data_IF_757803056992
#
_entry.id   IF_757803056992
#
_cell.length_a   1.000
_cell.length_b   1.000
_cell.length_c   1.000
_cell.angle_alpha   90.00
_cell.angle_beta   90.00
_cell.angle_gamma   90.00
#
_symmetry.space_group_name_H-M   'P 1'
#
loop_
_entity.id
_entity.type
_entity.pdbx_description
1 polymer ?
#
# COMPACT_ATOMS: atom_id res chain seq x y z
N UNK A 1 -22.59 4.24 -8.28
CA UNK A 1 -22.44 4.89 -9.34
C UNK A 1 -23.43 4.48 -10.47
N UNK A 2 -23.03 3.75 -11.62
CA UNK A 2 -23.15 3.78 -13.29
C UNK A 2 -24.51 2.77 -12.36
N UNK A 3 -24.44 1.80 -11.72
CA UNK A 3 -25.39 0.79 -11.66
C UNK A 3 -27.05 1.33 -10.34
N UNK A 4 -26.67 2.63 -10.16
CA UNK A 4 -27.35 3.58 -9.14
C UNK A 4 -27.15 2.72 -7.38
N UNK A 5 -26.03 2.31 -7.55
CA UNK A 5 -25.67 2.14 -5.84
C UNK A 5 -24.78 3.57 -5.55
N UNK A 6 -25.22 3.83 -4.34
CA UNK A 6 -24.56 5.24 -3.37
C UNK A 6 -23.34 4.24 -3.13
N UNK A 7 -22.03 4.84 -3.68
CA UNK A 7 -20.72 4.49 -3.59
C UNK A 7 -20.09 5.83 -2.63
N UNK A 8 -19.90 5.46 -1.34
CA UNK A 8 -18.22 6.12 -0.77
C UNK A 8 -16.81 5.38 -1.29
N UNK A 9 -16.29 6.60 -2.07
CA UNK A 9 -15.19 5.92 -2.73
C UNK A 9 -13.51 7.07 -2.30
N UNK A 10 -12.69 6.05 -1.27
CA UNK A 10 -11.83 6.28 -0.95
C UNK A 10 -10.66 6.00 -1.09
N UNK A 11 -9.73 6.91 -1.55
CA UNK A 11 -8.34 6.86 -1.94
C UNK A 11 -7.40 7.15 -1.59
N UNK A 12 -6.81 6.63 -0.63
CA UNK A 12 -5.40 7.24 0.23
C UNK A 12 -3.91 7.61 -0.11
N UNK A 13 -3.61 9.37 0.25
CA UNK A 13 -2.80 9.67 0.42
C UNK A 13 -1.36 8.99 0.98
N UNK A 14 -0.56 8.77 0.44
CA UNK A 14 0.60 8.05 1.06
C UNK A 14 1.62 9.30 1.36
N UNK A 15 1.64 10.04 2.42
CA UNK A 15 2.14 11.41 2.39
C UNK A 15 3.70 11.08 3.58
N UNK A 16 4.18 9.90 3.60
CA UNK A 16 4.78 9.48 4.70
C UNK A 16 5.53 8.25 4.64
N UNK A 17 6.59 8.12 3.86
CA UNK A 17 7.68 6.92 3.29
C UNK A 17 8.57 7.11 3.42
N UNK A 18 9.29 6.08 3.35
CA UNK A 18 10.99 5.73 3.04
C UNK A 18 11.42 6.63 2.20
N UNK A 19 10.77 6.28 0.85
CA UNK A 19 10.98 6.81 -0.42
C UNK A 19 10.90 8.44 -0.94
N UNK A 20 9.54 8.79 0.20
CA UNK A 20 9.73 10.65 0.10
C UNK A 20 11.05 11.40 1.22
N UNK A 21 11.48 10.62 2.52
CA UNK A 21 12.14 10.67 3.15
C UNK A 21 13.70 10.96 2.60
N UNK A 22 13.99 9.96 1.55
CA UNK A 22 15.22 9.91 1.06
C UNK A 22 15.07 11.03 -0.02
N UNK A 23 14.22 11.19 -1.25
CA UNK A 23 14.14 12.02 -2.26
C UNK A 23 14.12 13.49 -1.45
N UNK A 24 13.27 13.35 -0.71
CA UNK A 24 13.50 14.93 0.28
C UNK A 24 14.85 15.42 0.82
N UNK A 25 15.28 14.60 1.16
CA UNK A 25 17.28 15.07 1.43
C UNK A 25 17.76 15.19 -0.39
N UNK A 26 17.54 14.41 -0.85
CA UNK A 26 18.32 14.53 -2.25
C UNK A 26 18.08 16.04 -2.66
N UNK A 27 16.50 16.48 -2.94
CA UNK A 27 15.79 17.47 -3.06
C UNK A 27 16.67 18.87 -2.20
N UNK A 28 16.97 18.60 -1.24
CA UNK A 28 17.10 19.41 -0.23
C UNK A 28 15.91 20.79 0.14
N UNK A 29 15.00 19.45 0.47
CA UNK A 29 13.68 20.36 1.22
C UNK A 29 12.85 19.27 2.04
N UNK A 30 11.81 19.81 3.05
CA UNK A 30 11.31 19.10 3.85
C UNK A 30 10.41 17.64 3.32
N UNK A 31 10.24 16.89 3.32
CA UNK A 31 9.43 15.75 3.29
C UNK A 31 7.78 16.33 3.08
N UNK A 32 7.53 17.13 3.94
CA UNK A 32 5.98 17.73 3.84
C UNK A 32 5.93 18.51 2.28
N UNK A 33 6.66 19.55 2.23
CA UNK A 33 6.82 20.07 1.18
C UNK A 33 6.83 19.63 -0.18
N UNK A 34 7.64 18.14 -0.09
CA UNK A 34 7.98 17.18 -1.33
C UNK A 34 6.21 16.40 -1.24
N UNK A 35 5.58 15.75 -0.37
CA UNK A 35 4.81 15.14 0.13
C UNK A 35 3.11 15.96 -1.08
N UNK A 36 3.55 17.42 -0.29
CA UNK A 36 2.55 18.49 -0.99
C UNK A 36 2.25 18.56 -2.45
N UNK A 37 3.93 18.70 -3.18
CA UNK A 37 4.04 18.67 -4.10
C UNK A 37 3.54 17.38 -5.68
N UNK A 38 4.17 16.75 -4.90
CA UNK A 38 3.86 15.19 -5.30
C UNK A 38 2.01 14.93 -5.39
N UNK A 39 1.33 15.17 -4.32
CA UNK A 39 -0.11 15.48 -3.94
C UNK A 39 -0.46 16.05 -4.90
N UNK A 40 0.15 17.03 -5.59
CA UNK A 40 -0.45 18.26 -6.05
C UNK A 40 -0.47 17.73 -7.59
N UNK A 41 0.68 17.31 -8.09
CA UNK A 41 0.53 16.64 -9.39
C UNK A 41 -0.03 15.31 -9.52
N UNK A 42 -0.47 14.52 -8.94
CA UNK A 42 -1.56 13.64 -8.79
C UNK A 42 -2.78 13.94 -8.80
N UNK A 43 -2.84 15.31 -8.28
CA UNK A 43 -4.38 15.41 -8.22
C UNK A 43 -4.40 16.40 -9.96
N UNK A 44 -3.48 17.01 -10.19
CA UNK A 44 -3.78 17.50 -11.37
C UNK A 44 -3.86 16.19 -12.54
N UNK A 45 -3.32 15.03 -12.36
CA UNK A 45 -3.09 13.92 -13.00
C UNK A 45 -4.44 13.46 -13.36
N UNK A 46 -4.80 13.03 -11.80
CA UNK A 46 -6.10 12.52 -11.44
C UNK A 46 -7.17 13.61 -12.68
N UNK A 47 -7.56 14.84 -12.47
CA UNK A 47 -8.24 15.85 -13.17
C UNK A 47 -8.15 15.54 -14.51
N UNK A 48 -6.79 15.43 -15.13
CA UNK A 48 -6.69 15.58 -16.58
C UNK A 48 -7.04 14.31 -17.33
N UNK A 49 -7.02 13.30 -16.32
CA UNK A 49 -7.39 12.42 -17.14
C UNK A 49 -9.23 12.11 -16.82
N UNK A 50 -9.98 13.18 -16.27
CA UNK A 50 -11.43 13.42 -15.84
C UNK A 50 -12.12 12.22 -14.68
N UNK A 51 -10.57 12.02 -13.77
CA UNK A 51 -11.14 10.84 -13.08
C UNK A 51 -12.25 12.17 -11.82
N UNK A 52 -13.66 11.54 -11.60
CA UNK A 52 -14.30 12.22 -10.30
C UNK A 52 -14.76 11.09 -9.32
N UNK A 53 -15.48 11.63 -8.73
CA UNK A 53 -16.51 10.97 -7.68
C UNK A 53 -15.68 10.45 -6.46
N UNK A 54 -14.10 10.27 -6.37
CA UNK A 54 -13.63 10.06 -5.13
C UNK A 54 -14.14 11.47 -3.79
N UNK A 55 -14.82 10.39 -2.84
CA UNK A 55 -15.45 11.21 -1.42
C UNK A 55 -14.54 11.68 -0.95
N UNK A 56 -13.19 11.25 -0.63
CA UNK A 56 -12.39 11.69 0.39
C UNK A 56 -10.39 10.90 -0.18
N UNK A 57 -9.78 11.86 0.55
CA UNK A 57 -8.35 10.87 -0.26
C UNK A 57 -7.55 11.33 1.31
N UNK A 58 -7.64 10.74 2.59
CA UNK A 58 -6.74 10.81 3.25
C UNK A 58 -5.28 10.80 3.65
N UNK A 59 -4.95 11.58 4.56
CA UNK A 59 -3.40 11.42 4.06
C UNK A 59 -3.15 10.58 5.64
N UNK A 60 -2.20 10.00 5.31
CA UNK A 60 -1.40 9.49 6.87
C UNK A 60 -0.86 10.16 7.91
N UNK A 61 -0.37 11.29 7.88
CA UNK A 61 0.02 12.16 8.88
C UNK A 61 -1.20 12.77 9.50
N UNK A 62 -2.31 12.86 9.16
CA UNK A 62 -3.72 13.69 9.60
C UNK A 62 -4.04 12.34 10.85
N UNK A 63 -3.85 10.64 10.05
CA UNK A 63 -4.54 10.00 10.78
C UNK A 63 -3.32 9.83 12.17
N UNK A 64 -2.38 10.14 12.69
CA UNK A 64 -1.44 9.20 13.46
C UNK A 64 -1.73 8.58 14.54
N UNK A 65 -2.65 9.72 15.40
CA UNK A 65 -3.66 9.33 16.50
C UNK A 65 -4.25 7.65 16.76
N UNK A 66 -5.03 8.05 15.43
CA UNK A 66 -5.73 6.54 15.06
C UNK A 66 -4.84 5.67 14.90
N UNK A 67 -3.47 5.61 13.88
CA UNK A 67 -2.81 4.56 14.01
C UNK A 67 -1.96 4.09 15.43
N UNK A 68 -1.99 4.97 16.18
CA UNK A 68 -0.93 4.64 17.49
C UNK A 68 -2.22 3.75 17.96
N UNK A 69 -3.67 4.30 18.46
CA UNK A 69 -4.22 3.70 18.96
C UNK A 69 -4.62 2.58 18.63
N UNK A 70 -4.60 1.92 17.26
CA UNK A 70 -4.75 0.47 16.08
C UNK A 70 -3.65 -0.23 16.90
N UNK A 71 -2.11 0.28 16.48
CA UNK A 71 -1.48 -0.45 17.41
C UNK A 71 -2.02 -0.89 18.80
N UNK A 72 -1.51 0.00 19.45
CA UNK A 72 -1.59 0.09 21.04
C UNK A 72 -3.20 -1.64 20.81
N UNK A 73 -3.96 -1.09 20.34
CA UNK A 73 -5.39 -2.58 20.17
C UNK A 73 -4.52 -3.88 20.33
N UNK A 74 -3.58 -4.02 18.92
CA UNK A 74 -2.81 -5.09 18.51
C UNK A 74 -1.72 -5.63 19.79
N UNK A 75 -1.37 -4.93 20.29
CA UNK A 75 -0.41 -5.24 21.35
C UNK A 75 -1.34 -5.62 22.59
N UNK A 76 -2.49 -5.06 22.67
CA UNK A 76 -3.29 -5.44 24.09
C UNK A 76 -3.56 -6.78 23.56
N UNK A 77 -4.26 -7.36 22.54
CA UNK A 77 -4.48 -8.75 22.30
C UNK A 77 -3.38 -9.21 21.41
N UNK A 78 -1.89 -9.22 22.20
CA UNK A 78 -1.09 -9.80 22.02
C UNK A 78 -0.61 -10.46 20.66
N UNK A 79 -1.18 -9.81 19.21
CA UNK A 79 -0.77 -9.79 17.97
C UNK A 79 0.46 -8.68 17.68
N UNK A 80 0.70 -7.81 18.08
CA UNK A 80 1.99 -6.77 18.46
C UNK A 80 3.10 -6.91 19.38
N UNK A 81 4.17 -6.58 19.18
CA UNK A 81 4.96 -6.62 20.07
C UNK A 81 5.85 -5.23 20.23
N UNK A 82 6.67 -4.42 21.12
CA UNK A 82 7.37 -3.06 21.08
C UNK A 82 8.91 -3.99 21.34
N UNK A 83 10.16 -3.48 20.37
CA UNK A 83 10.83 -3.91 20.36
C UNK A 83 12.03 -2.78 19.86
N UNK A 84 12.63 -2.07 21.22
CA UNK A 84 13.84 -1.26 21.41
C UNK A 84 13.52 -0.01 20.26
N UNK A 85 11.89 0.86 20.52
CA UNK A 85 11.03 2.03 19.89
C UNK A 85 10.27 1.44 18.97
N UNK A 86 10.81 0.03 18.16
CA UNK A 86 9.89 -0.12 16.77
C UNK A 86 8.86 -0.84 17.64
N UNK A 87 7.60 -1.20 16.81
CA UNK A 87 6.53 -2.28 17.13
C UNK A 87 6.29 -2.79 15.62
N UNK A 88 6.59 -4.60 15.70
CA UNK A 88 6.57 -5.26 14.93
C UNK A 88 4.67 -6.22 15.52
N UNK A 89 4.15 -6.24 13.86
CA UNK A 89 3.08 -7.51 14.24
C UNK A 89 4.02 -8.68 13.93
N UNK A 90 3.59 -9.97 14.97
CA UNK A 90 3.37 -10.84 15.34
C UNK A 90 2.85 -12.01 14.00
N UNK A 91 3.73 -12.52 12.72
CA UNK A 91 2.99 -12.79 12.07
C UNK A 91 2.16 -14.66 12.28
N UNK A 92 3.04 -15.39 13.59
CA UNK A 92 3.10 -16.58 14.18
C UNK A 92 1.70 -16.44 14.87
N UNK A 93 0.95 -15.38 15.55
CA UNK A 93 -0.41 -15.36 16.10
C UNK A 93 -1.39 -15.40 15.36
N UNK A 94 -1.17 -15.07 13.67
CA UNK A 94 -2.44 -15.14 13.21
C UNK A 94 -2.57 -16.48 12.13
N UNK A 95 -3.06 -17.02 12.47
CA UNK A 95 -3.16 -18.54 11.81
C UNK A 95 -3.37 -18.61 10.72
N UNK A 96 -4.41 -17.45 10.05
CA UNK A 96 -5.26 -17.22 8.78
C UNK A 96 -3.82 -16.62 7.91
N UNK A 97 -2.90 -15.55 8.22
CA UNK A 97 -2.08 -15.17 7.73
C UNK A 97 -1.53 -15.86 6.67
N UNK A 98 -1.97 -15.63 4.92
CA UNK A 98 -1.81 -15.81 4.00
C UNK A 98 -2.58 -16.30 2.90
N UNK A 99 -3.75 -15.52 3.37
CA UNK A 99 -5.09 -16.90 3.09
C UNK A 99 -5.73 -15.73 1.32
N UNK A 100 -5.08 -14.21 1.29
CA UNK A 100 -5.05 -13.60 0.31
C UNK A 100 -4.35 -14.23 -0.60
N UNK A 101 -3.53 -14.46 -0.44
CA UNK A 101 -2.13 -14.87 -1.05
C UNK A 101 -2.00 -16.72 -1.76
N UNK A 102 -2.93 -16.98 -0.60
CA UNK A 102 -2.70 -18.87 -0.67
C UNK A 102 -1.20 -18.91 -0.92
N UNK A 103 -0.24 -18.91 0.42
CA UNK A 103 0.83 -18.82 1.04
C UNK A 103 1.13 -19.17 2.33
N UNK A 104 2.24 -20.21 2.64
CA UNK A 104 1.75 -19.80 4.03
C UNK A 104 3.41 -19.49 4.75
N UNK A 105 2.91 -19.08 5.31
CA UNK A 105 4.12 -17.87 6.04
C UNK A 105 5.80 -18.51 6.11
N UNK A 106 5.88 -19.83 5.96
CA UNK A 106 7.24 -20.42 5.84
C UNK A 106 7.71 -19.76 4.94
N UNK A 107 7.00 -19.70 3.57
CA UNK A 107 7.85 -19.26 2.11
C UNK A 107 7.31 -17.47 1.90
N UNK A 108 6.81 -16.73 3.13
CA UNK A 108 6.76 -15.29 2.47
C UNK A 108 8.22 -14.98 3.58
N UNK A 109 9.34 -14.33 2.78
CA UNK A 109 10.11 -13.71 3.31
C UNK A 109 9.63 -11.96 3.43
N UNK A 110 9.68 -11.62 4.77
CA UNK A 110 8.97 -10.53 5.17
C UNK A 110 10.27 -9.49 4.69
N UNK A 111 9.60 -7.96 4.32
CA UNK A 111 10.15 -6.94 3.97
C UNK A 111 11.74 -7.31 4.65
N UNK A 112 12.93 -7.29 4.11
CA UNK A 112 14.06 -7.37 4.86
C UNK A 112 14.66 -6.42 4.75
N UNK A 113 15.16 -5.50 5.85
CA UNK A 113 15.59 -4.56 6.46
C UNK A 113 16.82 -4.47 6.99
N UNK A 114 17.88 -3.86 7.51
CA UNK A 114 18.65 -3.45 8.98
C UNK A 114 17.81 -3.73 9.97
N UNK A 115 16.20 -4.10 9.91
CA UNK A 115 15.69 -4.37 11.29
C UNK A 115 15.66 -6.11 12.13
N UNK A 116 15.95 -6.71 10.83
CA UNK A 116 15.76 -7.95 10.94
C UNK A 116 16.19 -8.62 12.22
N UNK A 117 17.38 -7.89 12.70
CA UNK A 117 17.68 -8.73 14.35
C UNK A 117 16.95 -8.42 15.35
N UNK A 118 15.47 -7.56 15.29
CA UNK A 118 14.68 -7.39 16.58
C UNK A 118 13.50 -8.03 15.99
N UNK A 119 13.40 -8.41 14.81
CA UNK A 119 12.17 -9.44 14.95
C UNK A 119 11.84 -10.39 15.34
N UNK A 120 11.15 -11.28 15.83
CA UNK A 120 10.90 -12.63 16.30
C UNK A 120 10.99 -13.73 15.53
N UNK A 121 10.15 -13.48 14.26
CA UNK A 121 10.44 -14.24 13.12
C UNK A 121 10.40 -13.51 11.76
N UNK A 122 10.96 -14.04 10.76
CA UNK A 122 11.34 -13.23 9.50
C UNK A 122 10.73 -12.52 8.70
N UNK A 123 9.12 -13.17 9.16
CA UNK A 123 8.05 -12.56 8.69
C UNK A 123 7.01 -11.66 8.81
N UNK A 124 7.26 -11.37 10.39
CA UNK A 124 6.83 -10.39 10.80
C UNK A 124 7.56 -8.69 10.39
N UNK A 125 6.17 -7.80 10.26
CA UNK A 125 6.58 -6.94 9.77
C UNK A 125 6.36 -5.55 10.65
N UNK A 126 6.94 -4.73 10.34
CA UNK A 126 6.76 -3.18 11.16
C UNK A 126 5.19 -2.39 10.91
N UNK A 127 4.47 -2.38 12.64
CA UNK A 127 3.66 -1.27 12.76
C UNK A 127 4.11 0.20 12.98
N UNK A 128 5.31 0.13 13.79
CA UNK A 128 5.34 1.61 13.87
C UNK A 128 7.44 1.60 14.01
N UNK A 129 8.26 2.34 13.44
CA UNK A 129 9.14 2.71 13.42
C UNK A 129 9.85 3.78 13.86
N UNK A 130 10.99 3.24 14.88
CA UNK A 130 11.59 4.32 16.05
C UNK A 130 12.33 5.45 14.57
N UNK A 131 12.06 6.51 14.95
CA UNK A 131 12.75 7.49 14.35
C UNK A 131 14.47 7.37 14.47
N UNK A 132 14.43 8.53 13.05
CA UNK A 132 16.41 8.44 12.83
C UNK A 132 16.24 9.73 12.74
N UNK A 133 18.00 10.28 13.34
CA UNK A 133 18.17 11.75 13.73
C UNK A 133 17.73 12.29 12.15
N UNK A 134 16.68 13.51 12.17
CA UNK A 134 16.19 14.39 11.14
C UNK A 134 15.25 13.52 9.73
N UNK A 135 14.82 12.29 10.52
CA UNK A 135 13.75 11.97 10.26
C UNK A 135 12.21 12.92 10.90
N UNK A 136 11.20 13.04 10.10
CA UNK A 136 9.91 13.17 10.51
C UNK A 136 9.35 12.22 11.50
N UNK A 137 8.95 12.28 13.26
CA UNK A 137 8.59 11.84 13.84
C UNK A 137 7.16 12.25 14.66
N UNK A 138 6.80 11.52 15.45
CA UNK A 138 5.62 11.45 16.25
C UNK A 138 5.42 11.18 17.51
N UNK A 139 5.14 11.68 18.43
CA UNK A 139 5.34 10.64 19.44
C UNK A 139 4.26 9.20 19.99
N UNK A 140 4.58 8.22 20.81
CA UNK A 140 3.89 7.23 20.24
C UNK A 140 4.32 6.55 21.92
N UNK A 141 3.64 5.84 22.71
CA UNK A 141 3.80 4.96 24.00
C UNK A 141 5.18 4.65 23.53
N UNK A 142 5.75 4.14 22.52
CA UNK A 142 6.66 3.21 22.68
C UNK A 142 8.31 4.48 21.75
N UNK A 143 7.67 5.66 22.07
CA UNK A 143 8.65 6.96 21.85
C UNK A 143 8.68 7.35 20.34
N UNK A 144 9.20 8.87 19.88
CA UNK A 144 9.56 8.96 18.80
C UNK A 144 9.62 8.37 17.75
N UNK A 145 8.60 8.36 16.80
CA UNK A 145 8.46 7.38 15.12
C UNK A 145 7.87 7.61 14.38
N UNK A 146 7.22 6.68 13.43
CA UNK A 146 6.74 7.02 12.26
C UNK A 146 5.83 5.71 11.86
N UNK A 147 4.65 5.70 11.51
CA UNK A 147 3.88 4.60 11.15
C UNK A 147 4.96 3.28 10.10
N UNK A 148 4.17 1.89 10.23
CA UNK A 148 4.81 1.31 8.75
C UNK A 148 3.88 1.58 7.81
N UNK A 149 4.27 1.06 6.75
CA UNK A 149 3.16 1.46 5.84
C UNK A 149 2.37 0.95 5.30
N UNK A 150 2.25 -0.32 5.82
CA UNK A 150 0.65 -0.91 5.82
C UNK A 150 -0.51 -0.61 6.78
N UNK A 151 0.37 -0.13 8.10
CA UNK A 151 -1.05 0.31 9.38
C UNK A 151 -1.63 1.31 8.40
N UNK A 152 -1.19 2.29 8.23
CA UNK A 152 -1.71 3.35 7.70
C UNK A 152 -3.40 3.23 7.00
N UNK A 153 -2.95 2.41 6.20
CA UNK A 153 -4.21 2.58 5.46
C UNK A 153 -5.30 1.31 6.05
N UNK A 154 -4.73 0.32 6.98
CA UNK A 154 -5.87 -0.32 8.16
C UNK A 154 -6.30 0.82 9.09
N UNK A 155 -5.72 1.58 9.72
CA UNK A 155 -6.25 2.49 10.66
C UNK A 155 -7.15 4.08 9.48
N UNK A 156 -6.96 4.27 8.84
CA UNK A 156 -7.26 5.28 8.00
C UNK A 156 -8.65 4.65 7.12
N UNK A 157 -8.69 3.57 7.13
CA UNK A 157 -9.62 2.32 6.30
C UNK A 157 -11.14 2.44 7.68
N UNK A 158 -10.45 2.05 8.74
CA UNK A 158 -11.14 1.85 9.61
C UNK A 158 -11.65 3.07 10.33
N UNK A 159 -11.23 4.54 10.73
CA UNK A 159 -11.89 5.58 10.60
C UNK A 159 -12.36 6.21 10.06
N UNK A 160 -12.87 5.74 8.20
CA UNK A 160 -13.51 6.40 7.09
C UNK A 160 -14.78 5.28 7.11
N UNK A 161 -14.55 3.92 6.87
CA UNK A 161 -15.31 3.21 6.14
C UNK A 161 -15.83 2.07 7.46
N UNK A 162 -15.02 2.03 8.63
CA UNK A 162 -15.43 1.27 10.02
C UNK A 162 -14.71 0.12 9.86
N UNK A 163 -14.34 -1.03 11.01
CA UNK A 163 -14.09 -2.14 10.69
C UNK A 163 -14.02 -3.26 9.39
N UNK A 164 -15.31 -2.80 9.34
CA UNK A 164 -15.32 -4.38 7.38
C UNK A 164 -16.40 -2.85 6.93
N UNK A 165 -15.55 -3.08 5.47
CA UNK A 165 -16.24 -2.80 4.01
C UNK A 165 -16.59 -3.52 2.98
N UNK A 166 -17.55 -2.72 1.90
CA UNK A 166 -17.47 -3.77 0.69
C UNK A 166 -15.99 -4.18 -0.01
N UNK A 167 -15.65 -2.84 -0.59
CA UNK A 167 -14.54 -3.59 -1.44
C UNK A 167 -13.28 -2.76 -1.19
N UNK A 168 -12.26 -3.65 -1.21
CA UNK A 168 -10.89 -3.25 -1.37
C UNK A 168 -9.78 -3.59 -2.38
N UNK A 169 -9.32 -2.27 -2.96
CA UNK A 169 -8.32 -2.69 -3.98
C UNK A 169 -7.68 -2.15 -4.19
N UNK A 170 -6.38 -2.73 -5.36
CA UNK A 170 -5.80 -2.07 -5.64
C UNK A 170 -5.00 -2.59 -7.06
N UNK A 171 -3.45 -2.34 -7.10
CA UNK A 171 -2.59 -3.33 -7.69
C UNK A 171 -2.20 -4.94 -7.51
N UNK A 172 -2.16 -5.67 -8.30
CA UNK A 172 -1.43 -6.83 -8.51
C UNK A 172 -0.24 -6.61 -7.02
N UNK A 173 0.59 -5.95 -7.26
CA UNK A 173 1.91 -5.65 -6.48
C UNK A 173 1.57 -5.10 -4.86
N UNK A 174 0.31 -4.54 -4.70
CA UNK A 174 -0.41 -4.72 -3.83
C UNK A 174 -1.14 -5.77 -2.50
N UNK A 175 -0.88 -6.98 -3.42
CA UNK A 175 -1.56 -8.61 -3.01
C UNK A 175 -0.76 -9.14 -1.76
N UNK A 176 0.71 -8.86 -2.10
CA UNK A 176 1.44 -8.95 -0.54
C UNK A 176 2.50 -7.68 -1.39
N UNK A 177 3.21 -7.73 0.07
CA UNK A 177 3.24 -7.92 1.12
C UNK A 177 1.71 -7.13 1.69
N UNK A 178 1.15 -5.88 1.18
CA UNK A 178 0.98 -5.02 1.86
C UNK A 178 -1.10 -4.70 2.48
N UNK A 179 -2.12 -5.98 1.18
CA UNK A 179 -3.22 -6.20 1.65
C UNK A 179 -3.10 -7.76 2.61
N UNK A 180 -2.22 -8.26 2.48
CA UNK A 180 -2.05 -9.57 2.99
C UNK A 180 -2.04 -8.73 4.51
N UNK A 181 -0.71 -7.65 4.87
CA UNK A 181 -0.81 -7.67 5.86
C UNK A 181 -1.48 -6.54 6.38
N UNK A 182 -2.76 -5.83 5.84
CA UNK A 182 -3.80 -5.07 6.47
C UNK A 182 -4.68 -5.69 6.55
N UNK A 183 -4.76 -7.12 6.12
CA UNK A 183 -5.77 -8.32 6.47
C UNK A 183 -5.78 -8.53 7.97
N UNK A 184 -3.84 -8.70 7.98
CA UNK A 184 -3.56 -9.65 9.16
C UNK A 184 -3.63 -8.57 10.56
N UNK A 185 -3.76 -7.17 10.30
CA UNK A 185 -3.66 -5.93 11.13
C UNK A 185 -5.22 -5.91 11.85
N UNK A 186 -6.09 -6.11 10.25
CA UNK A 186 -7.64 -5.49 11.09
C UNK A 186 -8.67 -6.33 11.25
N UNK A 187 -8.42 -7.86 10.89
CA UNK A 187 -8.91 -9.28 11.00
C UNK A 187 -8.70 -9.43 12.88
N UNK A 188 -7.18 -9.23 12.76
CA UNK A 188 -6.43 -9.74 14.57
C UNK A 188 -7.26 -8.48 15.02
N UNK A 189 -7.39 -7.15 15.08
CA UNK A 189 -7.93 -6.18 15.71
C UNK A 189 -9.30 -6.33 15.99
N UNK A 190 -10.07 -6.77 15.01
CA UNK A 190 -11.69 -6.75 15.17
C UNK A 190 -12.22 -7.69 15.14
N UNK A 191 -11.96 -8.96 14.77
CA UNK A 191 -12.16 -10.24 14.75
C UNK A 191 -13.52 -10.62 13.84
N UNK A 192 -13.16 -9.67 12.30
CA UNK A 192 -14.56 -9.63 11.58
C UNK A 192 -13.26 -9.46 10.25
N UNK A 193 -14.32 -9.95 9.18
CA UNK A 193 -13.63 -9.53 7.59
C UNK A 193 -13.30 -8.28 7.62
N UNK A 194 -11.79 -7.74 6.90
CA UNK A 194 -12.09 -6.44 6.80
C UNK A 194 -12.32 -5.64 5.92
N UNK A 195 -12.47 -6.80 4.93
CA UNK A 195 -13.05 -6.50 3.23
C UNK A 195 -14.17 -7.75 2.77
N UNK A 196 -15.54 -7.59 2.05
CA UNK A 196 -16.24 -8.21 1.37
C UNK A 196 -15.56 -9.02 0.35
N UNK A 197 -14.58 -8.17 -0.95
CA UNK A 197 -13.90 -8.26 -2.28
C UNK A 197 -12.83 -7.64 -1.89
N UNK A 198 -12.01 -8.26 -2.52
CA UNK A 198 -10.70 -8.09 -2.57
C UNK A 198 -10.36 -8.23 -4.20
N UNK A 199 -10.15 -6.87 -4.69
CA UNK A 199 -10.01 -6.38 -6.33
C UNK A 199 -8.79 -5.94 -6.68
N UNK A 200 -8.12 -6.44 -7.36
CA UNK A 200 -6.76 -6.38 -8.09
C UNK A 200 -6.38 -6.42 -9.46
N UNK A 201 -6.03 -5.18 -9.98
CA UNK A 201 -5.83 -4.84 -11.34
C UNK A 201 -5.01 -5.47 -11.60
N UNK A 202 -4.73 -5.70 -12.70
CA UNK A 202 -2.85 -6.31 -13.59
C UNK A 202 -2.39 -4.90 -13.62
N UNK A 203 -0.56 -5.04 -13.71
CA UNK A 203 0.19 -4.47 -14.11
C UNK A 203 0.55 -3.85 -15.68
N UNK A 204 0.52 -2.38 -15.91
CA UNK A 204 1.37 -2.29 -17.06
C UNK A 204 2.81 -2.74 -17.12
N UNK A 205 2.83 -3.37 -18.73
CA UNK A 205 3.80 -3.97 -18.55
C UNK A 205 4.94 -2.99 -19.78
N UNK A 206 5.74 -3.37 -20.03
CA UNK A 206 6.60 -2.62 -21.10
C UNK A 206 6.52 -3.26 -22.82
N UNK A 207 6.61 -2.77 -23.60
CA UNK A 207 6.05 -3.71 -25.17
C UNK A 207 7.12 -4.22 -25.19
N UNK A 208 8.13 -5.31 -25.35
CA UNK A 208 9.05 -6.21 -25.16
C UNK A 208 9.33 -7.05 -24.01
N UNK A 209 8.61 -7.27 -23.09
CA UNK A 209 8.73 -8.15 -21.84
C UNK A 209 7.46 -9.02 -22.07
N UNK A 210 6.46 -8.38 -22.93
CA UNK A 210 5.31 -8.94 -23.33
C UNK A 210 5.21 -10.34 -24.77
N UNK A 211 5.94 -11.42 -24.04
CA UNK A 211 5.94 -13.09 -24.36
C UNK A 211 4.39 -13.40 -24.57
N UNK A 212 3.52 -12.81 -25.55
CA UNK A 212 2.20 -13.24 -25.61
C UNK A 212 1.65 -12.55 -24.97
N UNK A 213 0.43 -11.74 -25.54
CA UNK A 213 -0.74 -10.83 -24.99
C UNK A 213 -1.56 -11.94 -24.44
N UNK A 214 -1.98 -12.16 -23.30
CA UNK A 214 -2.93 -13.19 -22.74
C UNK A 214 -2.76 -14.39 -22.07
N UNK A 215 -1.53 -14.45 -21.76
CA UNK A 215 -1.15 -16.09 -21.37
C UNK A 215 -0.32 -16.07 -19.59
N UNK A 216 -0.79 -16.08 -18.53
CA UNK A 216 -0.04 -16.75 -17.46
C UNK A 216 0.17 -17.80 -17.80
N UNK A 217 1.56 -18.38 -17.59
CA UNK A 217 2.21 -19.69 -18.30
C UNK A 217 1.62 -20.54 -17.25
N UNK A 218 0.50 -21.50 -18.55
CA UNK A 218 -0.17 -22.50 -17.74
C UNK A 218 0.10 -23.38 -16.39
N UNK A 219 1.48 -23.45 -16.58
CA UNK A 219 2.18 -23.99 -15.88
C UNK A 219 2.40 -23.38 -14.35
N UNK A 220 1.79 -22.67 -13.74
CA UNK A 220 1.91 -21.40 -12.90
C UNK A 220 3.53 -21.16 -12.08
N UNK A 221 4.04 -21.01 -12.78
CA UNK A 221 5.72 -21.31 -13.04
C UNK A 221 6.19 -19.34 -13.02
N UNK A 222 5.52 -18.67 -13.06
CA UNK A 222 5.81 -17.35 -12.83
C UNK A 222 5.93 -16.95 -11.34
N UNK A 223 6.47 -16.39 -10.97
CA UNK A 223 7.13 -16.12 -9.48
C UNK A 223 6.45 -14.53 -9.42
N UNK A 224 5.64 -13.83 -8.81
CA UNK A 224 5.98 -12.23 -8.05
C UNK A 224 6.79 -11.58 -8.57
N UNK A 225 8.34 -11.82 -8.34
CA UNK A 225 9.51 -11.21 -8.50
C UNK A 225 9.47 -11.53 -10.06
N UNK A 226 8.71 -12.10 -10.63
CA UNK A 226 9.11 -12.24 -12.44
C UNK A 226 8.31 -10.77 -13.29
N UNK A 227 6.82 -11.20 -12.25
CA UNK A 227 6.04 -10.17 -12.53
C UNK A 227 7.00 -8.59 -11.86
N UNK A 228 7.33 -8.11 -11.35
CA UNK A 228 7.87 -7.14 -10.83
C UNK A 228 9.04 -6.73 -11.31
N UNK A 229 9.46 -7.44 -11.91
CA UNK A 229 10.77 -7.23 -12.73
C UNK A 229 10.28 -6.67 -14.27
N UNK A 230 9.17 -6.58 -15.17
CA UNK A 230 8.60 -6.11 -16.02
C UNK A 230 7.81 -5.04 -15.93
N UNK A 231 7.66 -4.98 -14.52
CA UNK A 231 6.66 -3.82 -14.26
C UNK A 231 7.23 -2.65 -14.83
N UNK A 232 6.04 -2.02 -15.50
CA UNK A 232 6.16 -0.28 -15.88
C UNK A 232 6.47 0.85 -15.01
N UNK A 233 7.56 1.07 -14.25
CA UNK A 233 7.86 2.07 -12.82
C UNK A 233 8.63 3.08 -13.29
N UNK A 234 9.03 4.26 -12.64
CA UNK A 234 9.84 5.31 -12.64
C UNK A 234 11.00 4.74 -13.10
N UNK A 235 11.76 3.51 -12.13
CA UNK A 235 12.75 3.26 -12.00
C UNK A 235 13.19 2.63 -13.32
N UNK A 236 11.91 1.94 -14.35
CA UNK A 236 12.39 1.17 -15.18
C UNK A 236 12.19 2.32 -16.77
N UNK A 237 12.52 3.28 -16.25
CA UNK A 237 12.12 4.41 -17.23
C UNK A 237 10.30 4.73 -18.21
N UNK A 238 9.96 4.06 -16.94
CA UNK A 238 8.04 4.54 -17.61
C UNK A 238 8.13 6.14 -17.55
N UNK A 239 7.49 6.91 -18.61
CA UNK A 239 7.33 7.79 -19.09
C UNK A 239 6.21 8.12 -18.50
N UNK A 240 5.76 9.51 -17.40
CA UNK A 240 5.33 10.25 -16.53
C UNK A 240 3.99 10.37 -17.18
N UNK A 241 2.79 10.29 -16.84
CA UNK A 241 1.08 10.48 -16.96
C UNK A 241 1.33 12.15 -17.78
N UNK A 242 1.76 12.96 -17.33
CA UNK A 242 1.76 14.44 -17.41
C UNK A 242 2.72 15.04 -19.18
N UNK A 243 3.35 13.56 -19.18
CA UNK A 243 4.33 13.53 -20.73
C UNK A 243 2.77 12.91 -21.91
N UNK A 244 2.45 11.75 -21.73
CA UNK A 244 1.69 11.01 -22.12
C UNK A 244 0.24 12.02 -22.44
N UNK A 245 -0.23 12.80 -21.56
CA UNK A 245 -1.07 13.62 -21.91
C UNK A 245 -0.83 15.15 -22.88
N UNK A 246 0.44 15.59 -22.71
CA UNK A 246 0.94 16.34 -23.89
C UNK A 246 0.58 16.20 -25.15
N UNK A 247 0.70 14.56 -25.82
CA UNK A 247 0.71 14.02 -26.56
C UNK A 247 -0.47 12.93 -27.10
N UNK A 248 -1.12 12.71 -26.12
CA UNK A 248 -2.25 11.94 -26.29
C UNK A 248 -3.84 12.59 -25.53
N UNK A 249 -4.67 12.67 -25.91
CA UNK A 249 -6.00 12.88 -24.96
C UNK A 249 -6.50 11.98 -24.25
N UNK A 250 -6.86 12.35 -22.97
CA UNK A 250 -7.40 11.98 -21.64
C UNK A 250 -7.97 10.14 -22.11
N UNK A 251 -8.86 10.35 -22.90
CA UNK A 251 -9.70 9.46 -23.93
C UNK A 251 -8.69 8.27 -24.18
N UNK A 252 -8.01 8.69 -24.91
CA UNK A 252 -7.13 7.81 -25.73
C UNK A 252 -6.62 6.88 -24.24
N UNK A 253 -5.66 7.25 -23.29
CA UNK A 253 -4.97 7.00 -22.33
C UNK A 253 -5.77 5.77 -21.91
N UNK A 254 -7.12 6.78 -21.62
CA UNK A 254 -8.52 5.84 -20.59
C UNK A 254 -8.57 4.22 -21.65
N UNK A 255 -9.15 4.31 -22.35
CA UNK A 255 -8.97 3.49 -23.85
C UNK A 255 -7.54 2.56 -23.73
N UNK A 256 -6.84 2.83 -23.31
CA UNK A 256 -5.33 1.82 -23.25
C UNK A 256 -5.67 0.87 -22.35
N UNK A 257 -5.63 1.89 -20.79
CA UNK A 257 -5.98 1.00 -19.88
C UNK A 257 -6.97 0.50 -19.76
N UNK A 258 -8.14 0.58 -20.23
CA UNK A 258 -9.67 -0.32 -20.17
C UNK A 258 -9.24 -1.72 -21.24
N UNK A 259 -8.67 -1.07 -22.08
CA UNK A 259 -8.61 -2.27 -23.52
C UNK A 259 -8.20 -3.56 -23.12
N UNK A 260 -7.40 -3.81 -21.86
CA UNK A 260 -7.06 -5.20 -21.28
C UNK A 260 -7.95 -5.59 -20.30
N UNK A 261 -8.21 -6.96 -20.10
CA UNK A 261 -8.63 -7.39 -18.55
C UNK A 261 -8.15 -7.27 -17.91
N UNK A 262 -8.71 -6.70 -16.56
CA UNK A 262 -8.36 -5.71 -15.19
C UNK A 262 -7.61 -6.64 -14.17
N UNK A 263 -7.74 -8.40 -14.56
CA UNK A 263 -6.50 -9.02 -14.31
C UNK A 263 -5.33 -9.69 -14.88
N UNK A 264 -5.24 -9.22 -16.37
CA UNK A 264 -4.16 -9.31 -17.44
C UNK A 264 -2.82 -8.75 -16.68
#
# INVERSE_FOLDING_TARGET
VYSGWEVTWVVNITDVDDKLIAESKVRNMSMTALAEEMTADYLDNLSALGVQGIDTMPKATDHIEGIVEFIEGLVRKDFAYPADGDVYFDVTKDEDYGKLTNRSPEKMQGEGGATVSRKRSAADFALWKKAKPGEPSWESPWGPGRPGWHIECSAMSEALLGSHFDIHGGGLDLVFPHHENEIAQSESLHECPMATYWMHNGLMQAAGAAGKVGGRPRDGSGTPDDMAATKISKSTGAEPFKELLTRHRAEVIKLLLLSTHYRS
#
